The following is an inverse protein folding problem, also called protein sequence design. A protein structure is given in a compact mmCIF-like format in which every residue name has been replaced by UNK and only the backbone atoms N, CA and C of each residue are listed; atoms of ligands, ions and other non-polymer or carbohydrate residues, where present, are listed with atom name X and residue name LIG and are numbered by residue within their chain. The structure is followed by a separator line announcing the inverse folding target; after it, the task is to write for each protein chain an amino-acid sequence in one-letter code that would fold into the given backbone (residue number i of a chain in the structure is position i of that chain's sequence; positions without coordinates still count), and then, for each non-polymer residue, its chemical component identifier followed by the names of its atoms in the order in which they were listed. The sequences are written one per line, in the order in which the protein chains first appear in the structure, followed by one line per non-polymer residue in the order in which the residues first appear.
data_IF_683019268359
#
_entry.id   IF_683019268359
#
_cell.length_a   1.000
_cell.length_b   1.000
_cell.length_c   1.000
_cell.angle_alpha   90.00
_cell.angle_beta   90.00
_cell.angle_gamma   90.00
#
_symmetry.space_group_name_H-M   'P 1'
#
loop_
_entity.id
_entity.type
_entity.pdbx_description
1 polymer ?
#
# COMPACT_ATOMS: atom_id res chain seq x y z
N UNK A 1 -10.13 0.20 27.93
CA UNK A 1 -9.21 -1.23 27.07
C UNK A 1 -9.70 -2.72 28.07
N UNK A 2 -10.24 -3.49 26.84
CA UNK A 2 -10.91 -4.91 27.17
C UNK A 2 -9.81 -5.57 27.98
N UNK A 3 -10.20 -6.48 28.92
CA UNK A 3 -9.67 -7.14 29.85
C UNK A 3 -9.06 -8.13 28.50
N UNK A 4 -9.26 -8.67 28.13
CA UNK A 4 -9.27 -9.70 26.47
C UNK A 4 -7.90 -9.67 26.03
N UNK A 5 -8.07 -8.01 25.34
CA UNK A 5 -6.61 -8.03 24.94
C UNK A 5 -5.19 -7.86 25.65
N UNK A 6 -5.33 -7.36 27.00
CA UNK A 6 -4.15 -7.63 27.88
C UNK A 6 -4.00 -9.20 28.17
N UNK A 7 -4.92 -9.94 28.42
CA UNK A 7 -4.68 -11.24 28.65
C UNK A 7 -3.83 -11.61 27.27
N UNK A 8 -4.56 -11.68 26.03
CA UNK A 8 -3.65 -12.01 24.44
C UNK A 8 -2.10 -11.50 24.91
N UNK A 9 -1.96 -9.75 24.95
CA UNK A 9 -0.98 -9.52 24.97
C UNK A 9 0.16 -10.14 25.82
N UNK A 10 -0.39 -10.57 27.05
CA UNK A 10 0.76 -11.40 27.90
C UNK A 10 0.67 -13.12 27.99
N UNK A 11 0.10 -12.97 27.00
CA UNK A 11 -0.05 -14.61 27.09
C UNK A 11 1.45 -15.48 26.06
N UNK A 12 2.09 -16.39 26.99
CA UNK A 12 2.51 -17.12 26.06
C UNK A 12 2.74 -17.34 24.29
N UNK A 13 1.55 -17.79 24.00
CA UNK A 13 1.03 -17.98 22.41
C UNK A 13 1.54 -16.54 21.81
N UNK A 14 1.22 -15.38 22.50
CA UNK A 14 1.59 -14.10 21.71
C UNK A 14 2.86 -13.75 21.86
N UNK A 15 3.89 -14.20 22.70
CA UNK A 15 5.36 -13.86 23.17
C UNK A 15 5.83 -14.87 21.63
N UNK A 16 5.57 -16.54 21.83
CA UNK A 16 5.76 -17.20 21.26
C UNK A 16 5.60 -16.58 19.74
N UNK A 17 4.50 -16.01 19.37
CA UNK A 17 3.64 -15.85 17.67
C UNK A 17 4.54 -14.19 17.14
N UNK A 18 4.72 -13.82 18.31
CA UNK A 18 5.86 -12.23 18.22
C UNK A 18 7.38 -12.70 17.39
N UNK A 19 7.93 -13.08 18.29
CA UNK A 19 9.27 -14.28 18.36
C UNK A 19 9.41 -14.35 16.94
N UNK A 20 8.87 -15.35 16.48
CA UNK A 20 8.51 -15.74 15.39
C UNK A 20 8.36 -15.08 14.16
N UNK A 21 7.60 -13.56 13.91
CA UNK A 21 7.59 -12.81 13.25
C UNK A 21 8.74 -11.68 13.28
N UNK A 22 9.08 -11.65 14.33
CA UNK A 22 10.78 -10.97 14.43
C UNK A 22 11.96 -11.98 13.87
N UNK A 23 11.59 -13.06 13.44
CA UNK A 23 12.44 -13.61 13.09
C UNK A 23 12.40 -13.60 11.59
N UNK A 24 10.56 -13.63 11.28
CA UNK A 24 10.62 -13.54 9.42
C UNK A 24 10.85 -12.23 8.76
N UNK A 25 10.66 -11.37 9.65
CA UNK A 25 11.15 -9.68 9.32
C UNK A 25 13.13 -9.62 9.34
N UNK A 26 13.80 -10.51 10.47
CA UNK A 26 14.72 -10.53 10.07
C UNK A 26 15.28 -10.94 8.85
N UNK A 27 14.96 -11.81 8.61
CA UNK A 27 15.46 -12.62 7.55
C UNK A 27 14.88 -11.78 5.94
N UNK A 28 13.68 -11.21 5.97
CA UNK A 28 13.38 -10.29 5.11
C UNK A 28 14.28 -9.44 4.86
N UNK A 29 14.62 -8.63 6.01
CA UNK A 29 15.64 -7.58 5.58
C UNK A 29 16.93 -7.75 5.06
N UNK A 30 17.69 -9.15 5.59
CA UNK A 30 18.85 -9.48 5.28
C UNK A 30 18.34 -9.39 3.71
N UNK A 31 17.37 -10.33 3.42
CA UNK A 31 16.95 -10.89 1.86
C UNK A 31 16.50 -9.74 1.09
N UNK A 32 16.05 -8.53 1.56
CA UNK A 32 16.06 -7.39 0.41
C UNK A 32 17.37 -6.69 -0.01
N UNK A 33 18.59 -6.85 0.92
CA UNK A 33 19.97 -6.56 0.99
C UNK A 33 20.65 -7.71 0.18
N UNK A 34 20.33 -8.79 -0.48
CA UNK A 34 20.80 -9.85 -1.45
C UNK A 34 21.62 -9.89 -2.75
N UNK A 35 22.54 -9.98 -2.68
CA UNK A 35 23.41 -9.93 -4.24
C UNK A 35 22.21 -10.08 -5.32
N UNK A 36 21.81 -11.41 -5.02
CA UNK A 36 21.11 -11.77 -5.88
C UNK A 36 19.49 -11.21 -6.18
N UNK A 37 19.29 -10.79 -7.57
CA UNK A 37 17.91 -10.39 -7.57
C UNK A 37 16.71 -11.66 -7.40
N UNK A 38 16.47 -12.35 -7.63
CA UNK A 38 15.41 -13.67 -7.44
C UNK A 38 15.39 -13.48 -6.03
N UNK A 39 16.34 -13.23 -4.78
CA UNK A 39 16.47 -13.20 -3.31
C UNK A 39 15.69 -12.07 -2.93
N UNK A 40 15.89 -11.24 -3.38
CA UNK A 40 15.53 -9.61 -2.92
C UNK A 40 13.98 -9.91 -3.53
N UNK A 41 13.70 -10.27 -4.99
CA UNK A 41 12.34 -10.16 -5.16
C UNK A 41 11.33 -11.10 -4.05
N UNK A 42 11.75 -12.34 -3.43
CA UNK A 42 11.40 -12.89 -2.78
C UNK A 42 11.24 -12.64 -1.53
N UNK A 43 12.15 -11.76 -1.03
CA UNK A 43 12.22 -10.96 0.45
C UNK A 43 11.05 -9.90 0.33
N UNK A 44 10.81 -9.23 -0.60
CA UNK A 44 9.49 -8.16 -1.19
C UNK A 44 8.41 -9.20 -1.41
N UNK A 45 7.92 -10.06 -1.69
CA UNK A 45 7.23 -10.80 -1.70
C UNK A 45 6.73 -11.17 -0.45
N UNK A 46 7.31 -11.73 0.62
CA UNK A 46 7.58 -11.88 1.44
C UNK A 46 6.83 -10.72 2.14
N UNK A 47 7.28 -9.62 1.99
CA UNK A 47 6.92 -8.64 2.72
C UNK A 47 5.67 -7.92 2.83
N UNK A 48 5.23 -8.53 1.39
CA UNK A 48 4.31 -7.34 1.09
C UNK A 48 3.05 -9.04 1.59
N UNK A 49 3.17 -10.20 1.38
CA UNK A 49 2.27 -11.06 1.76
C UNK A 49 1.90 -10.57 3.89
N UNK A 50 3.05 -10.22 4.49
CA UNK A 50 2.84 -10.26 5.68
C UNK A 50 2.04 -8.51 6.31
N UNK A 51 2.45 -7.23 4.93
CA UNK A 51 1.77 -6.91 4.75
C UNK A 51 0.33 -6.43 4.84
N UNK A 52 -0.11 -7.23 3.82
CA UNK A 52 -1.51 -7.75 3.58
C UNK A 52 -2.41 -8.25 4.80
N UNK A 53 -1.48 -9.38 5.77
CA UNK A 53 -2.12 -10.81 6.17
C UNK A 53 -3.28 -10.14 7.10
N UNK A 54 -3.79 -10.38 7.65
CA UNK A 54 -5.30 -10.26 8.65
C UNK A 54 -4.78 -9.47 9.55
N UNK A 55 -6.02 -8.54 10.12
CA UNK A 55 -5.44 -7.51 10.85
C UNK A 55 -5.82 -7.85 12.62
N UNK A 56 -5.08 -7.73 13.04
CA UNK A 56 -5.31 -8.67 14.50
C UNK A 56 -4.12 -8.09 15.75
N UNK A 57 -4.33 -8.11 16.62
CA UNK A 57 -3.54 -7.27 17.73
C UNK A 57 -2.49 -9.02 17.14
N UNK A 58 -2.08 -9.75 17.11
CA UNK A 58 -0.73 -10.91 16.98
C UNK A 58 0.20 -10.11 16.02
N UNK A 59 -0.68 -9.15 14.99
CA UNK A 59 0.34 -8.27 14.45
C UNK A 59 1.08 -6.91 14.53
N UNK A 60 0.70 -6.83 16.13
CA UNK A 60 1.85 -5.79 16.80
C UNK A 60 3.72 -5.97 16.31
N UNK A 61 3.77 -6.83 15.94
CA UNK A 61 5.67 -6.96 15.60
C UNK A 61 5.33 -6.68 14.44
N UNK A 62 4.83 -6.69 13.16
CA UNK A 62 4.79 -6.54 12.10
C UNK A 62 4.66 -4.81 12.21
N UNK A 63 4.06 -4.85 12.80
CA UNK A 63 2.91 -2.93 13.24
C UNK A 63 4.49 -1.85 13.27
N UNK A 64 5.20 -2.92 15.00
CA UNK A 64 6.63 -2.48 15.36
C UNK A 64 7.33 -1.98 14.11
N UNK A 65 7.69 -2.79 13.08
CA UNK A 65 8.24 -2.95 12.45
C UNK A 65 8.56 -1.99 11.18
N UNK A 66 7.28 -1.71 10.83
CA UNK A 66 6.86 -1.03 9.89
C UNK A 66 6.38 0.64 10.41
N UNK A 67 6.40 1.21 11.65
CA UNK A 67 6.46 2.40 12.06
C UNK A 67 7.98 2.47 12.45
N UNK A 68 9.05 1.69 12.75
CA UNK A 68 10.43 1.83 12.72
C UNK A 68 10.95 2.64 11.74
N UNK A 69 11.58 3.61 12.18
CA UNK A 69 12.60 4.34 11.51
C UNK A 69 13.42 3.82 10.49
N UNK A 70 13.77 2.27 10.51
CA UNK A 70 15.13 1.52 9.96
C UNK A 70 14.63 0.73 8.56
N UNK A 71 13.41 0.45 9.03
CA UNK A 71 12.36 -0.51 7.68
C UNK A 71 12.08 1.38 6.75
N UNK A 72 11.69 2.47 6.84
CA UNK A 72 11.61 3.05 5.82
C UNK A 72 13.03 3.79 5.37
N UNK A 73 13.77 3.50 6.23
CA UNK A 73 15.79 3.41 5.23
C UNK A 73 15.63 2.62 4.61
N UNK A 74 15.55 1.25 4.52
CA UNK A 74 15.66 -0.32 4.14
C UNK A 74 15.24 -0.46 2.68
N UNK A 75 13.25 0.04 2.71
CA UNK A 75 12.70 0.25 1.90
C UNK A 75 12.90 1.07 0.51
N UNK A 76 13.64 2.45 0.95
CA UNK A 76 13.89 3.42 0.47
C UNK A 76 15.29 3.05 -0.65
N UNK A 77 16.22 2.09 0.23
CA UNK A 77 17.25 1.90 -0.36
C UNK A 77 16.85 0.69 -1.38
N UNK A 78 16.00 -0.51 -1.06
CA UNK A 78 15.90 -1.31 -2.03
C UNK A 78 14.66 -0.57 -2.60
N UNK A 79 14.32 0.47 -3.07
CA UNK A 79 13.49 0.94 -4.18
C UNK A 79 14.32 1.33 -5.53
N UNK A 80 15.33 1.48 -5.15
CA UNK A 80 16.53 2.10 -5.94
C UNK A 80 16.83 1.33 -7.67
N UNK A 81 16.22 -0.48 -7.14
CA UNK A 81 16.41 -1.18 -7.53
C UNK A 81 15.85 -0.67 -9.40
N UNK A 82 16.40 -1.16 -10.25
CA UNK A 82 15.55 -1.11 -11.82
C UNK A 82 15.01 -2.34 -12.00
N UNK A 83 14.21 -3.17 -11.19
CA UNK A 83 13.37 -4.64 -11.55
C UNK A 83 12.13 -3.98 -11.38
N UNK A 84 11.36 -3.71 -12.24
CA UNK A 84 10.00 -3.47 -12.21
C UNK A 84 9.16 -4.44 -10.66
N UNK A 85 9.18 -5.66 -11.23
CA UNK A 85 8.65 -6.65 -10.09
C UNK A 85 9.16 -6.96 -9.08
N UNK A 86 10.52 -6.10 -8.40
CA UNK A 86 10.61 -5.82 -7.37
C UNK A 86 10.34 -4.58 -6.93
N UNK A 87 10.66 -3.66 -7.53
CA UNK A 87 9.49 -2.18 -7.17
C UNK A 87 8.09 -2.49 -7.02
N UNK A 88 7.55 -3.03 -8.02
CA UNK A 88 6.50 -2.81 -7.64
C UNK A 88 5.69 -3.75 -6.18
N UNK A 89 6.27 -4.80 -6.14
CA UNK A 89 6.23 -5.58 -4.98
C UNK A 89 6.44 -5.01 -3.71
N UNK A 90 7.41 -3.99 -3.68
CA UNK A 90 7.58 -3.30 -2.49
C UNK A 90 6.83 -1.94 -2.39
N UNK A 91 6.24 -1.21 -3.14
CA UNK A 91 5.55 -0.29 -3.41
C UNK A 91 3.89 -1.13 -3.20
N UNK A 92 3.50 -2.27 -3.35
CA UNK A 92 2.90 -2.82 -2.77
C UNK A 92 2.44 -3.19 -1.09
N UNK A 93 3.56 -3.30 -1.02
CA UNK A 93 3.72 -3.71 0.46
C UNK A 93 3.87 -2.09 1.45
N UNK A 94 4.68 -0.90 0.56
CA UNK A 94 4.03 0.07 1.49
C UNK A 94 2.70 0.62 1.33
N UNK A 95 2.25 0.36 0.70
CA UNK A 95 0.93 1.09 0.23
C UNK A 95 -0.04 -0.07 1.31
N UNK A 96 0.02 -1.36 1.46
CA UNK A 96 -0.88 -2.12 2.19
C UNK A 96 -0.22 -1.91 3.89
N UNK A 97 0.78 -1.71 4.16
CA UNK A 97 1.46 -1.27 5.69
C UNK A 97 1.23 -0.12 5.72
N UNK A 98 0.54 1.37 4.95
CA UNK A 98 0.24 2.56 5.09
C UNK A 98 -1.23 2.41 5.66
N UNK A 99 -2.33 1.42 5.03
CA UNK A 99 -3.68 1.77 5.00
C UNK A 99 -4.16 0.39 6.30
N UNK A 100 -3.31 -0.50 6.59
CA UNK A 100 -3.10 -1.82 7.69
C UNK A 100 -2.66 -1.37 8.69
N UNK A 101 -1.38 -0.60 9.11
CA UNK A 101 -0.31 -0.92 10.51
C UNK A 101 -0.12 0.71 10.92
N UNK A 102 -0.40 1.42 9.87
CA UNK A 102 -0.31 3.10 10.41
C UNK A 102 -2.17 3.85 10.16
N UNK A 103 -2.28 3.58 9.44
CA UNK A 103 -3.95 4.21 9.28
C UNK A 103 -5.16 3.66 10.12
N UNK A 104 -5.02 2.17 10.07
CA UNK A 104 -6.43 1.47 10.78
C UNK A 104 -7.27 1.96 12.15
N UNK A 105 -8.21 2.56 11.76
CA UNK A 105 -8.66 2.75 12.80
C UNK A 105 -9.11 1.38 14.12
N UNK A 106 -8.10 0.11 14.37
CA UNK A 106 -7.97 -0.50 15.11
C UNK A 106 -6.86 -0.43 16.01
N UNK A 107 -5.81 0.82 15.84
CA UNK A 107 -4.82 0.84 16.19
C UNK A 107 -5.37 2.34 16.89
N UNK A 108 -6.41 2.85 17.26
CA UNK A 108 -6.64 3.93 17.67
C UNK A 108 -6.82 4.06 19.24
N UNK A 109 -7.08 2.21 19.62
CA UNK A 109 -7.35 1.69 20.69
C UNK A 109 -6.43 1.15 21.50
N UNK A 110 -5.01 0.97 20.79
CA UNK A 110 -3.98 0.36 20.57
C UNK A 110 -3.52 0.55 22.13
N UNK A 111 -2.84 -0.46 22.94
CA UNK A 111 -3.09 -0.35 24.86
C UNK A 111 -1.39 -0.42 24.85
N UNK A 112 -0.44 -0.70 23.59
CA UNK A 112 0.90 -0.46 24.14
C UNK A 112 1.28 0.69 23.59
N UNK A 113 1.04 1.10 22.16
CA UNK A 113 1.32 2.63 21.69
C UNK A 113 0.34 3.18 22.00
N UNK A 114 -0.21 4.40 23.04
CA UNK A 114 -0.98 5.37 22.98
C UNK A 114 -0.54 6.09 21.86
N UNK A 115 -1.67 6.02 20.84
CA UNK A 115 -1.86 6.84 19.96
C UNK A 115 -1.23 6.07 18.57
N UNK A 116 -2.25 6.20 17.74
CA UNK A 116 -2.22 6.30 16.22
C UNK A 116 -1.92 7.73 15.86
N UNK A 117 -0.58 8.62 16.44
CA UNK A 117 -0.31 9.66 15.99
C UNK A 117 -0.74 10.44 15.05
N UNK A 118 -1.94 11.23 14.62
CA UNK A 118 -1.92 11.89 13.48
C UNK A 118 -0.09 12.15 12.49
N UNK A 119 0.57 12.06 13.32
CA UNK A 119 2.34 12.02 13.16
C UNK A 119 2.83 11.59 12.40
N UNK A 120 2.57 10.45 12.85
CA UNK A 120 2.87 8.84 12.09
C UNK A 120 2.48 8.42 10.63
N UNK A 121 1.22 8.79 10.32
CA UNK A 121 0.15 9.04 9.09
C UNK A 121 0.83 10.40 8.49
N UNK A 122 1.03 11.57 9.13
CA UNK A 122 2.22 12.42 8.64
C UNK A 122 3.52 12.32 8.08
N UNK A 123 3.91 11.52 8.91
CA UNK A 123 5.17 11.25 8.63
C UNK A 123 5.75 10.07 7.51
N UNK A 124 4.78 9.27 6.89
CA UNK A 124 4.56 8.24 5.94
C UNK A 124 4.34 8.87 4.84
N UNK A 125 3.12 9.74 5.01
CA UNK A 125 2.91 10.26 3.54
C UNK A 125 4.21 11.63 3.10
N UNK A 126 4.80 12.24 3.93
CA UNK A 126 5.80 12.85 3.92
C UNK A 126 7.18 11.83 3.25
N UNK A 127 7.31 10.71 3.57
CA UNK A 127 7.96 10.02 3.11
C UNK A 127 7.60 8.68 1.76
N UNK A 128 6.55 8.94 1.53
CA UNK A 128 5.85 8.00 0.57
C UNK A 128 5.67 8.92 -0.57
N UNK A 129 5.57 10.14 -0.22
CA UNK A 129 4.89 11.23 -1.50
C UNK A 129 6.34 11.75 -2.40
N UNK A 130 7.56 11.92 -2.28
CA UNK A 130 8.76 11.99 -3.18
C UNK A 130 8.93 11.08 -3.52
N UNK A 131 9.15 9.62 -3.29
CA UNK A 131 9.21 8.17 -4.17
C UNK A 131 8.23 8.03 -4.79
N UNK A 132 7.17 8.08 -4.58
CA UNK A 132 5.97 8.38 -5.47
C UNK A 132 5.94 8.91 -6.63
N UNK A 133 6.02 10.76 -6.70
CA UNK A 133 6.28 11.69 -7.11
C UNK A 133 7.49 11.10 -8.22
N UNK A 134 8.51 10.47 -7.93
CA UNK A 134 9.67 9.92 -8.66
C UNK A 134 9.61 9.02 -9.37
N UNK A 135 8.29 8.14 -9.33
CA UNK A 135 7.64 6.93 -10.24
C UNK A 135 6.63 7.23 -11.06
N UNK A 136 6.00 8.26 -10.82
CA UNK A 136 4.70 8.45 -11.97
C UNK A 136 5.37 8.42 -13.61
N UNK A 137 6.32 9.10 -13.77
CA UNK A 137 7.03 8.75 -14.98
C UNK A 137 7.89 7.69 -15.42
N UNK A 138 7.95 6.32 -14.43
CA UNK A 138 8.44 5.47 -14.80
C UNK A 138 7.82 4.75 -16.40
N UNK A 139 8.92 3.88 -17.00
CA UNK A 139 7.98 3.43 -18.33
C UNK A 139 7.28 2.34 -18.31
N UNK A 140 7.38 1.75 -16.53
CA UNK A 140 6.13 0.34 -16.29
C UNK A 140 4.88 0.72 -15.83
N UNK A 141 3.85 0.89 -17.20
CA UNK A 141 2.07 0.83 -16.23
C UNK A 141 2.18 0.79 -14.87
N UNK A 142 2.31 -0.18 -14.58
CA UNK A 142 1.97 -1.06 -13.29
C UNK A 142 2.90 -0.36 -12.20
N UNK A 143 4.19 0.04 -12.52
CA UNK A 143 4.67 1.34 -11.61
C UNK A 143 4.08 2.65 -11.72
N UNK A 144 3.89 3.04 -12.47
CA UNK A 144 3.16 4.16 -12.35
C UNK A 144 1.56 4.21 -11.58
N UNK A 145 1.03 2.81 -11.51
CA UNK A 145 -0.26 2.81 -11.13
C UNK A 145 -0.20 2.91 -9.80
N UNK A 146 0.77 2.10 -9.39
CA UNK A 146 0.86 1.95 -8.29
C UNK A 146 1.65 2.82 -7.45
N UNK A 147 2.39 4.23 -8.00
CA UNK A 147 3.32 5.45 -7.36
C UNK A 147 2.11 6.30 -7.53
N UNK A 148 1.04 6.36 -8.65
CA UNK A 148 -0.38 6.88 -8.37
C UNK A 148 -1.35 6.99 -7.03
N UNK A 149 -1.32 5.65 -6.66
CA UNK A 149 -1.78 4.97 -5.53
C UNK A 149 -1.90 5.82 -3.95
N UNK A 150 0.20 6.17 -4.30
CA UNK A 150 0.90 6.65 -2.92
C UNK A 150 0.65 7.74 -3.13
N UNK A 151 0.44 8.56 -3.81
CA UNK A 151 0.33 9.97 -4.47
C UNK A 151 -1.38 10.43 -3.73
N UNK A 152 -2.27 9.12 -4.40
CA UNK A 152 -3.60 9.34 -4.12
C UNK A 152 -3.57 9.47 -2.58
N UNK A 153 -2.88 8.31 -1.64
CA UNK A 153 -2.85 8.53 -0.17
C UNK A 153 -2.78 9.82 0.17
N UNK A 154 -1.64 10.50 -0.91
CA UNK A 154 -0.61 11.67 0.08
C UNK A 154 -1.56 12.68 0.01
N UNK A 155 -2.83 12.75 -0.36
CA UNK A 155 -4.00 13.31 -1.42
C UNK A 155 -3.22 14.24 -2.66
N UNK A 156 -2.46 13.72 -3.76
CA UNK A 156 -1.92 14.33 -4.77
C UNK A 156 -2.90 14.45 -5.61
N UNK A 157 -3.53 15.06 -6.08
CA UNK A 157 -4.79 15.15 -7.30
C UNK A 157 -3.67 14.53 -8.64
N UNK A 158 -2.42 14.91 -8.59
CA UNK A 158 -1.46 14.01 -10.27
C UNK A 158 -1.94 12.79 -10.13
N UNK A 159 -2.24 12.27 -9.27
CA UNK A 159 -1.92 11.04 -8.76
C UNK A 159 -3.40 10.06 -10.00
N UNK A 160 -4.59 11.05 -10.08
CA UNK A 160 -5.15 10.69 -11.31
C UNK A 160 -5.65 11.08 -12.63
N UNK A 161 -4.02 12.16 -13.36
CA UNK A 161 -4.01 12.20 -14.20
C UNK A 161 -2.97 10.90 -14.73
N UNK A 162 -2.37 10.01 -13.80
CA UNK A 162 -1.51 9.18 -14.29
C UNK A 162 -2.23 7.69 -14.25
N UNK A 163 -3.44 7.62 -13.91
CA UNK A 163 -4.70 6.64 -14.13
C UNK A 163 -5.26 6.83 -15.69
N UNK A 164 -5.92 8.79 -15.63
CA UNK A 164 -6.45 8.61 -16.95
C UNK A 164 -5.65 8.29 -17.93
N UNK A 165 -4.46 8.73 -18.10
CA UNK A 165 -3.38 8.29 -19.11
C UNK A 165 -3.17 6.69 -19.34
N UNK A 166 -2.57 6.06 -18.05
CA UNK A 166 -2.26 4.55 -18.06
C UNK A 166 -3.11 3.74 -18.20
N UNK A 167 -4.55 3.60 -17.83
CA UNK A 167 -5.78 2.57 -17.78
C UNK A 167 -7.00 3.25 -19.33
N UNK A 168 -6.07 4.48 -20.02
CA UNK A 168 -6.80 4.87 -21.14
C UNK A 168 -6.13 3.78 -22.34
N UNK A 169 -4.62 3.56 -22.07
CA UNK A 169 -4.16 2.91 -23.03
C UNK A 169 -3.66 1.40 -22.17
N UNK A 170 -4.45 0.50 -21.28
CA UNK A 170 -4.01 -0.66 -20.39
C UNK A 170 -5.12 -0.78 -19.84
N UNK A 171 -6.34 -1.45 -20.45
CA UNK A 171 -7.55 -1.54 -19.66
C UNK A 171 -7.68 -2.48 -18.41
N UNK A 172 -6.54 -3.49 -18.61
CA UNK A 172 -6.37 -4.43 -17.40
C UNK A 172 -5.70 -3.65 -15.87
N UNK A 173 -5.71 -2.59 -15.97
CA UNK A 173 -5.08 -1.67 -14.72
C UNK A 173 -6.27 -0.95 -14.49
N UNK A 174 -7.76 -1.13 -15.17
CA UNK A 174 -9.43 -0.63 -14.24
C UNK A 174 -9.49 -1.18 -13.10
N UNK A 175 -8.77 -2.32 -12.24
CA UNK A 175 -9.22 -2.71 -10.88
C UNK A 175 -8.52 -1.75 -10.20
N UNK A 176 -7.10 -1.29 -10.38
CA UNK A 176 -6.37 -0.29 -9.55
C UNK A 176 -6.47 0.66 -9.34
N UNK A 177 -7.25 1.37 -10.58
CA UNK A 177 -8.20 2.88 -10.66
C UNK A 177 -9.19 2.05 -9.23
N UNK A 178 -9.88 1.47 -9.39
CA UNK A 178 -10.85 0.92 -9.14
C UNK A 178 -10.46 1.14 -7.19
N UNK A 179 -9.36 0.27 -6.87
CA UNK A 179 -9.62 0.60 -5.65
C UNK A 179 -8.91 1.75 -5.08
N UNK A 180 -8.10 2.74 -6.21
CA UNK A 180 -7.74 3.88 -5.71
C UNK A 180 -8.77 4.94 -5.04
N UNK A 181 -9.73 4.68 -6.39
CA UNK A 181 -11.42 5.35 -6.09
C UNK A 181 -11.94 5.01 -4.53
N UNK A 182 -12.21 3.93 -4.63
CA UNK A 182 -12.84 3.35 -3.08
C UNK A 182 -11.81 3.84 -1.88
N UNK A 183 -10.75 3.72 -1.59
CA UNK A 183 -10.26 4.04 -0.63
C UNK A 183 -9.21 5.64 -0.53
N UNK A 184 -8.96 6.35 -1.05
CA UNK A 184 -9.01 7.73 -1.69
C UNK A 184 -9.78 8.79 -2.05
N UNK A 185 -10.69 9.14 -1.39
CA UNK A 185 -12.24 9.86 -1.62
C UNK A 185 -11.62 10.71 -1.96
N UNK A 186 -11.35 11.64 -1.08
CA UNK A 186 -11.20 12.92 -1.00
C UNK A 186 -10.07 13.63 -1.84
N UNK A 187 -9.54 13.23 -2.47
CA UNK A 187 -8.02 13.71 -3.47
C UNK A 187 -8.80 14.15 -4.79
N UNK A 188 -10.10 14.25 -4.64
CA UNK A 188 -10.69 13.84 -6.17
C UNK A 188 -11.45 15.35 -6.11
N UNK A 189 -11.27 16.30 -7.02
CA UNK A 189 -12.18 17.35 -7.62
C UNK A 189 -13.62 16.56 -8.53
N UNK A 190 -14.55 17.76 -8.95
CA UNK A 190 -15.88 17.16 -9.66
C UNK A 190 -15.02 16.99 -11.08
N UNK A 191 -14.13 17.86 -11.67
CA UNK A 191 -13.52 17.26 -13.38
C UNK A 191 -12.85 16.10 -13.07
N UNK A 192 -12.35 15.97 -12.13
CA UNK A 192 -11.54 14.38 -12.03
C UNK A 192 -12.70 13.49 -12.38
N UNK A 193 -13.42 13.66 -10.92
CA UNK A 193 -15.07 12.49 -11.69
C UNK A 193 -15.33 12.27 -12.69
N UNK A 194 -16.03 13.30 -13.38
CA UNK A 194 -16.50 13.34 -14.87
C UNK A 194 -15.26 12.74 -15.38
N UNK A 195 -14.00 13.07 -15.90
CA UNK A 195 -13.02 11.99 -16.45
C UNK A 195 -13.34 10.87 -15.99
N UNK A 196 -13.53 10.72 -15.04
CA UNK A 196 -13.00 9.23 -14.57
C UNK A 196 -14.34 7.96 -14.43
N UNK A 197 -15.40 8.95 -14.60
CA UNK A 197 -16.56 8.50 -15.10
C UNK A 197 -17.05 7.73 -16.60
N UNK A 198 -15.93 8.99 -17.52
CA UNK A 198 -15.89 9.01 -18.72
C UNK A 198 -15.02 8.05 -19.57
N UNK A 199 -13.69 7.81 -18.65
CA UNK A 199 -13.19 7.03 -18.84
C UNK A 199 -13.27 5.24 -18.59
N UNK A 200 -14.53 5.18 -17.44
CA UNK A 200 -14.94 3.59 -17.43
C UNK A 200 -15.88 3.68 -18.42
N UNK A 201 -16.78 4.56 -18.64
CA UNK A 201 -17.61 3.99 -19.66
C UNK A 201 -16.98 3.75 -21.56
N UNK A 202 -15.75 4.51 -21.43
CA UNK A 202 -15.27 3.70 -22.73
C UNK A 202 -14.09 2.42 -22.69
N UNK A 203 -14.09 2.60 -21.82
CA UNK A 203 -13.35 1.17 -21.26
C UNK A 203 -14.89 -0.23 -21.25
N UNK A 204 -15.59 -0.13 -20.66
CA UNK A 204 -16.65 -0.84 -20.50
C UNK A 204 -17.30 -1.01 -22.29
N UNK A 205 -17.63 -0.02 -22.97
CA UNK A 205 -18.03 0.02 -24.23
C UNK A 205 -16.45 -1.13 -25.60
N UNK A 206 -15.25 -0.61 -25.03
CA UNK A 206 -14.25 -1.24 -25.68
C UNK A 206 -13.84 -2.48 -25.29
N UNK A 207 -13.76 -2.76 -24.11
CA UNK A 207 -13.60 -4.04 -23.47
C UNK A 207 -14.66 -5.01 -22.62
N UNK A 208 -15.45 -5.36 -23.41
CA UNK A 208 -16.70 -6.16 -22.58
C UNK A 208 -16.34 -6.93 -21.48
N UNK A 209 -15.12 -7.34 -21.32
CA UNK A 209 -14.14 -7.93 -20.07
C UNK A 209 -14.13 -7.22 -18.72
N UNK A 210 -14.19 -5.47 -18.89
CA UNK A 210 -13.96 -4.95 -17.69
C UNK A 210 -15.23 -4.37 -17.67
N UNK A 211 -16.48 -4.69 -18.23
CA UNK A 211 -17.87 -4.23 -17.81
C UNK A 211 -18.20 -4.16 -16.56
N UNK A 212 -18.14 -5.16 -15.84
CA UNK A 212 -18.03 -5.15 -14.28
C UNK A 212 -17.49 -4.62 -13.45
N UNK A 213 -16.33 -4.11 -13.58
CA UNK A 213 -14.95 -3.07 -12.54
C UNK A 213 -15.67 -1.51 -13.14
N UNK A 214 -15.70 -1.66 -14.82
CA UNK A 214 -16.17 -0.32 -14.69
C UNK A 214 -17.68 0.04 -14.16
N UNK A 215 -18.23 -0.83 -13.90
CA UNK A 215 -19.77 -0.56 -13.21
C UNK A 215 -19.31 -0.16 -11.79
N UNK A 216 -18.74 -0.81 -11.13
CA UNK A 216 -18.13 -0.54 -9.72
C UNK A 216 -17.54 0.26 -9.66
N UNK A 217 -16.51 1.27 -11.07
CA UNK A 217 -16.39 2.50 -10.81
C UNK A 217 -17.15 3.61 -10.64
N UNK A 218 -18.20 3.35 -11.81
CA UNK A 218 -19.26 4.53 -11.76
C UNK A 218 -20.21 4.29 -10.42
N UNK A 219 -20.32 3.59 -10.29
CA UNK A 219 -21.20 3.23 -8.78
C UNK A 219 -20.61 3.73 -7.57
N UNK A 220 -18.96 3.97 -7.69
CA UNK A 220 -18.15 4.38 -6.49
C UNK A 220 -17.84 5.80 -6.83
N UNK A 221 -18.41 6.16 -7.57
CA UNK A 221 -17.96 7.71 -7.90
C UNK A 221 -19.66 8.35 -8.37
N UNK A 222 -20.68 7.81 -7.90
CA UNK A 222 -22.15 8.38 -7.97
C UNK A 222 -22.31 9.18 -6.57
#
# INVERSE_FOLDING_TARGET
MSTQVSELLGSARFAAHAAAQEAELAEIADGLRAPESADRLRAARRLSALARAELSWMMLPVRAHFLSAGTRGELAEALRTDEVALRDALLIAIRNAYERYVTHPMWRQDPVAATVSDADAAAWRAWMHPIAEGLIAASAPTTRVEAAYLLALCEDPRAWDVYLEVVAKRSGLLGHLELAILRCPDSRTPEVRNALLDLAARIAERHPRQAYTAESVRSALA
#
